data_IF_036574124858
#
_entry.id   IF_036574124858
#
_cell.length_a   1.000
_cell.length_b   1.000
_cell.length_c   1.000
_cell.angle_alpha   90.00
_cell.angle_beta   90.00
_cell.angle_gamma   90.00
#
_symmetry.space_group_name_H-M   'P 1'
#
loop_
_entity.id
_entity.type
_entity.pdbx_description
1 polymer ?
#
# COMPACT_ATOMS: atom_id res chain seq x y z
N UNK A 1 2.90 -10.14 -10.60
CA UNK A 1 1.79 -9.32 -10.20
C UNK A 1 2.09 -8.35 -9.07
N UNK A 2 2.74 -8.55 -7.93
CA UNK A 2 3.68 -7.57 -7.34
C UNK A 2 3.92 -6.31 -7.87
N UNK A 3 4.64 -6.32 -8.97
CA UNK A 3 5.35 -5.22 -9.66
C UNK A 3 4.36 -4.53 -10.55
N UNK A 4 3.48 -4.85 -10.79
CA UNK A 4 2.15 -4.25 -11.30
C UNK A 4 1.11 -3.20 -10.82
N UNK A 5 1.35 -3.09 -9.37
CA UNK A 5 0.88 -2.49 -8.48
C UNK A 5 1.64 -1.76 -7.76
N UNK A 6 3.06 -1.59 -8.03
CA UNK A 6 4.38 -0.46 -7.88
C UNK A 6 5.00 -1.48 -6.34
N UNK A 7 4.72 -2.40 -5.98
CA UNK A 7 5.56 -3.13 -5.15
C UNK A 7 7.03 -3.61 -5.36
N UNK A 8 7.43 -3.61 -3.95
CA UNK A 8 8.91 -4.46 -4.48
C UNK A 8 9.01 -5.71 -4.31
N UNK A 9 10.35 -6.11 -4.47
CA UNK A 9 10.41 -7.47 -4.21
C UNK A 9 11.69 -7.59 -3.73
N UNK A 10 11.92 -8.60 -2.57
CA UNK A 10 13.23 -9.10 -1.69
C UNK A 10 12.74 -10.29 -2.05
N UNK A 11 14.23 -10.97 -1.62
CA UNK A 11 15.07 -11.74 -1.44
C UNK A 11 14.80 -12.62 -0.41
N UNK A 12 14.74 -13.43 0.27
CA UNK A 12 14.64 -14.24 1.76
C UNK A 12 16.02 -13.76 2.31
N UNK A 13 16.25 -13.35 3.75
CA UNK A 13 17.15 -13.68 4.50
C UNK A 13 17.75 -14.85 5.43
N UNK A 14 16.95 -15.75 5.02
CA UNK A 14 16.74 -17.04 5.93
C UNK A 14 15.41 -17.32 6.72
N UNK A 15 15.91 -17.75 8.42
CA UNK A 15 14.71 -17.58 9.37
C UNK A 15 14.51 -16.01 10.15
N UNK A 16 13.41 -15.92 10.23
CA UNK A 16 13.25 -14.62 10.56
C UNK A 16 13.93 -14.74 12.22
N UNK A 17 13.71 -13.25 13.00
CA UNK A 17 13.61 -13.75 14.86
C UNK A 17 12.29 -14.41 15.51
N UNK A 18 11.54 -14.67 14.52
CA UNK A 18 10.03 -15.62 15.25
C UNK A 18 10.33 -17.13 14.95
N UNK A 19 11.43 -17.19 13.88
CA UNK A 19 11.49 -18.51 13.35
C UNK A 19 10.73 -18.96 12.33
N UNK A 20 10.36 -18.13 11.57
CA UNK A 20 9.61 -18.14 10.35
C UNK A 20 10.61 -18.09 9.00
N UNK A 21 10.62 -19.08 8.15
CA UNK A 21 11.57 -19.10 6.80
C UNK A 21 10.75 -18.59 5.97
N UNK A 22 11.72 -17.17 5.91
CA UNK A 22 10.95 -16.38 4.51
C UNK A 22 11.24 -17.22 2.81
N UNK A 23 10.01 -16.89 1.88
CA UNK A 23 10.03 -17.24 0.88
C UNK A 23 11.06 -16.77 0.35
N UNK A 24 12.44 -17.41 -0.97
CA UNK A 24 12.99 -17.48 -1.62
C UNK A 24 13.16 -16.00 -2.48
N UNK A 25 11.92 -15.54 -2.33
CA UNK A 25 10.88 -14.33 -3.06
C UNK A 25 9.91 -13.50 -2.69
N UNK A 26 9.85 -12.77 -2.02
CA UNK A 26 8.49 -12.25 -1.66
C UNK A 26 7.85 -10.50 -2.65
N UNK A 27 7.05 -10.09 -2.14
CA UNK A 27 6.52 -8.59 -1.81
C UNK A 27 6.82 -8.26 -0.90
N UNK A 28 7.85 -7.10 -0.37
CA UNK A 28 7.22 -5.29 0.37
C UNK A 28 6.08 -4.98 0.29
N UNK A 29 5.90 -4.47 1.52
CA UNK A 29 4.62 -4.23 1.67
C UNK A 29 3.69 -2.98 1.03
N UNK A 30 2.39 -3.19 0.71
CA UNK A 30 1.82 -1.69 0.45
C UNK A 30 0.09 -2.12 1.47
N UNK A 31 -0.26 -0.71 0.83
CA UNK A 31 -1.74 -0.26 1.39
C UNK A 31 -2.30 0.67 0.29
N UNK A 32 -3.46 -0.60 -0.37
CA UNK A 32 -4.19 0.45 -1.31
C UNK A 32 -5.85 0.76 -0.77
N UNK A 33 -6.33 2.02 -0.63
CA UNK A 33 -7.67 1.72 -1.04
C UNK A 33 -8.26 2.07 -2.32
N UNK A 34 -9.32 1.05 -2.49
CA UNK A 34 -9.94 0.71 -3.70
C UNK A 34 -11.05 0.97 -3.51
N UNK A 35 -11.84 2.29 -4.41
CA UNK A 35 -13.18 2.42 -4.79
C UNK A 35 -14.12 1.13 -5.25
N UNK A 36 -15.67 0.94 -4.76
CA UNK A 36 -16.08 0.13 -5.41
C UNK A 36 -16.01 -0.23 -7.10
N UNK A 37 -16.24 1.17 -7.43
CA UNK A 37 -15.90 1.29 -8.99
C UNK A 37 -14.18 0.52 -9.49
N UNK A 38 -13.58 0.44 -8.51
CA UNK A 38 -12.27 -0.15 -9.29
C UNK A 38 -10.93 0.91 -9.42
N UNK A 39 -11.32 1.99 -8.83
CA UNK A 39 -10.15 3.29 -9.23
C UNK A 39 -9.72 3.38 -7.99
N UNK A 40 -8.52 3.26 -7.71
CA UNK A 40 -7.68 3.87 -6.98
C UNK A 40 -7.66 5.17 -6.15
N UNK A 41 -8.02 4.96 -4.62
CA UNK A 41 -8.10 6.24 -4.10
C UNK A 41 -7.01 6.73 -3.13
N UNK A 42 -5.99 5.66 -2.55
CA UNK A 42 -4.90 5.98 -1.96
C UNK A 42 -3.66 4.90 -2.11
N UNK A 43 -2.59 4.85 -2.14
CA UNK A 43 -1.44 3.86 -2.35
C UNK A 43 -0.75 4.47 -1.34
N UNK A 44 -0.01 3.55 -0.71
CA UNK A 44 1.29 3.38 0.39
C UNK A 44 2.18 2.13 0.12
N UNK A 45 3.18 2.29 -0.54
CA UNK A 45 3.75 1.30 -0.98
C UNK A 45 5.69 1.44 -0.35
N UNK A 46 6.30 0.64 0.25
CA UNK A 46 7.37 0.28 1.32
C UNK A 46 8.32 -0.15 0.21
N UNK A 47 9.48 -0.16 0.40
CA UNK A 47 10.62 -0.74 0.58
C UNK A 47 11.07 -2.19 1.79
N UNK A 48 10.99 -1.25 2.95
CA UNK A 48 11.01 -2.17 4.33
C UNK A 48 9.72 -2.32 5.21
N UNK A 49 9.54 -3.08 5.66
CA UNK A 49 8.15 -3.49 6.39
C UNK A 49 7.72 -3.15 7.72
N UNK A 50 8.65 -1.93 7.92
CA UNK A 50 8.19 -0.98 9.07
C UNK A 50 7.69 0.36 8.67
N UNK A 51 7.22 1.23 9.58
CA UNK A 51 6.36 2.36 9.31
C UNK A 51 5.57 2.49 8.54
N UNK A 52 4.39 1.04 8.72
CA UNK A 52 3.21 0.91 7.78
C UNK A 52 2.28 2.13 8.33
N UNK A 53 1.37 2.70 7.53
CA UNK A 53 0.20 3.28 8.30
C UNK A 53 -0.77 3.52 9.66
N UNK A 54 -0.65 4.29 10.19
CA UNK A 54 -1.22 3.62 11.29
C UNK A 54 -3.06 3.32 10.72
N UNK A 55 -3.74 2.38 11.02
CA UNK A 55 -5.20 2.12 10.70
C UNK A 55 -6.12 2.74 10.92
N UNK A 56 -6.08 3.17 12.86
CA UNK A 56 -6.85 4.29 13.27
C UNK A 56 -7.25 5.22 12.98
N UNK A 57 -6.00 5.81 12.21
CA UNK A 57 -6.01 7.15 11.62
C UNK A 57 -6.10 7.04 9.64
N UNK A 58 -6.21 6.15 9.64
CA UNK A 58 -6.50 5.61 8.21
C UNK A 58 -7.66 5.71 8.12
N UNK A 59 -8.59 4.92 9.23
CA UNK A 59 -10.06 4.40 8.66
C UNK A 59 -10.44 6.17 9.43
N UNK A 60 -10.08 7.24 10.28
CA UNK A 60 -10.47 8.25 10.92
C UNK A 60 -10.78 8.85 9.54
N UNK A 61 -9.27 9.51 8.14
CA UNK A 61 -9.59 9.77 6.96
C UNK A 61 -10.39 9.04 5.93
N UNK A 62 -10.59 8.06 5.91
CA UNK A 62 -11.77 7.31 5.14
C UNK A 62 -12.78 7.95 6.18
N UNK A 63 -13.28 8.04 6.65
CA UNK A 63 -14.67 8.14 7.50
C UNK A 63 -14.76 9.91 6.97
N UNK A 64 -13.63 10.62 7.48
CA UNK A 64 -13.91 11.98 6.67
C UNK A 64 -14.47 12.24 4.99
N UNK A 65 -13.58 11.24 4.35
CA UNK A 65 -13.51 11.31 2.89
C UNK A 65 -14.77 10.92 2.25
N UNK A 66 -15.11 9.88 2.88
CA UNK A 66 -16.61 9.33 2.50
C UNK A 66 -17.90 10.58 2.87
N UNK A 67 -17.46 10.99 4.14
CA UNK A 67 -18.56 12.28 4.48
C UNK A 67 -18.60 13.34 3.89
N UNK A 68 -17.03 13.72 3.19
CA UNK A 68 -17.22 14.87 2.42
C UNK A 68 -17.54 14.72 0.64
N UNK A 69 -17.12 13.45 0.54
CA UNK A 69 -17.23 12.85 -0.61
C UNK A 69 -16.13 13.39 -1.41
N UNK A 70 -14.81 13.41 -0.81
CA UNK A 70 -13.37 14.02 -1.01
C UNK A 70 -12.96 13.46 -2.28
N UNK A 71 -12.43 13.99 -3.06
CA UNK A 71 -12.09 13.61 -4.43
C UNK A 71 -10.54 12.76 -4.55
N UNK A 72 -10.50 11.46 -5.36
CA UNK A 72 -8.98 11.35 -5.03
C UNK A 72 -7.75 12.29 -5.59
N UNK A 73 -6.51 12.39 -5.54
CA UNK A 73 -5.89 12.87 -6.05
C UNK A 73 -4.27 12.20 -6.72
N UNK A 74 -3.62 13.16 -7.49
CA UNK A 74 -3.04 12.25 -8.18
C UNK A 74 -3.21 12.38 -9.48
N UNK A 75 -4.49 12.23 -10.29
CA UNK A 75 -4.89 12.42 -11.44
C UNK A 75 -4.73 13.26 -12.70
N UNK A 76 -3.51 14.28 -12.69
CA UNK A 76 -2.65 15.02 -13.77
C UNK A 76 -2.52 13.89 -15.01
N UNK A 77 -2.81 14.41 -15.86
CA UNK A 77 -2.39 13.83 -17.37
C UNK A 77 -1.91 14.43 -17.99
N UNK A 78 -1.45 15.98 -17.92
CA UNK A 78 -1.13 16.60 -18.82
C UNK A 78 0.43 16.99 -18.42
N UNK A 79 0.85 17.64 -19.90
CA UNK A 79 2.64 18.27 -19.56
C UNK A 79 2.94 18.96 -18.20
N UNK A 80 3.97 18.19 -18.00
CA UNK A 80 5.17 18.69 -16.68
C UNK A 80 6.04 19.45 -17.49
#
# INVERSE_FOLDING_TARGET
VARAWGLYVSTSRGTTSIGIEEPALFSEPGVFLVRPDGSLYYGAVQTMPFARPHFDELLAAIDFAVAKDYPARGEYTGEV
#
